data_IF_148401254605
#
_entry.id   IF_148401254605
#
_cell.length_a   1.000
_cell.length_b   1.000
_cell.length_c   1.000
_cell.angle_alpha   90.00
_cell.angle_beta   90.00
_cell.angle_gamma   90.00
#
_symmetry.space_group_name_H-M   'P 1'
#
loop_
_entity.id
_entity.type
_entity.pdbx_description
1 polymer ?
#
# COMPACT_ATOMS: atom_id res chain seq x y z
N UNK A 1 1.49 26.71 -0.08
CA UNK A 1 0.97 28.04 1.03
C UNK A 1 1.57 26.70 2.37
N UNK A 2 1.13 26.87 3.12
CA UNK A 2 1.07 26.15 4.14
C UNK A 2 0.22 25.04 4.20
N UNK A 3 0.37 24.49 5.43
CA UNK A 3 -0.07 23.20 4.96
C UNK A 3 -1.93 22.84 6.08
N UNK A 4 -2.82 22.37 5.44
CA UNK A 4 -3.62 22.28 6.69
C UNK A 4 -4.47 20.86 7.43
N UNK A 5 -4.57 20.99 8.49
CA UNK A 5 -4.41 20.18 9.16
C UNK A 5 -6.46 20.31 10.05
N UNK A 6 -7.09 19.55 9.42
CA UNK A 6 -8.59 19.83 8.88
C UNK A 6 -9.41 18.35 9.49
N UNK A 7 -10.66 18.42 10.18
CA UNK A 7 -11.30 17.50 10.81
C UNK A 7 -12.02 17.16 9.16
N UNK A 8 -12.34 15.72 9.18
CA UNK A 8 -13.15 15.62 7.92
C UNK A 8 -14.58 14.96 8.31
N UNK A 9 -15.68 14.73 7.53
CA UNK A 9 -16.85 14.70 7.48
C UNK A 9 -16.81 13.26 8.19
N UNK A 10 -18.09 12.93 8.97
CA UNK A 10 -17.84 11.82 9.45
C UNK A 10 -17.80 10.80 8.91
N UNK A 11 -17.60 9.70 9.18
CA UNK A 11 -18.12 8.17 8.43
C UNK A 11 -19.32 7.66 8.53
N UNK A 12 -20.27 7.47 7.37
CA UNK A 12 -21.25 6.63 7.18
C UNK A 12 -21.45 5.34 7.66
N UNK A 13 -22.48 4.74 8.51
CA UNK A 13 -22.65 3.65 8.80
C UNK A 13 -21.78 2.81 9.50
N UNK A 14 -21.04 3.28 10.70
CA UNK A 14 -20.35 3.42 11.49
C UNK A 14 -20.78 2.36 12.64
N UNK A 15 -21.18 1.11 12.54
CA UNK A 15 -22.12 -0.38 13.63
C UNK A 15 -21.49 -1.18 13.19
N UNK A 16 -21.37 -2.29 14.18
CA UNK A 16 -20.84 -3.48 13.77
C UNK A 16 -21.34 -4.45 12.96
N UNK A 17 -20.83 -4.65 11.93
CA UNK A 17 -21.34 -6.21 10.84
C UNK A 17 -21.50 -5.12 9.40
N UNK A 18 -21.26 -3.96 9.84
CA UNK A 18 -21.49 -3.02 8.39
C UNK A 18 -20.35 -2.55 7.88
N UNK A 19 -20.42 -2.13 6.89
CA UNK A 19 -19.24 -1.36 5.77
C UNK A 19 -19.85 0.27 5.87
N UNK A 20 -18.50 0.57 6.68
CA UNK A 20 -18.34 2.22 7.14
C UNK A 20 -17.34 2.78 5.84
N UNK A 21 -17.86 3.78 5.80
CA UNK A 21 -17.35 4.68 4.49
C UNK A 21 -17.17 5.94 4.67
N UNK A 22 -16.19 6.29 4.12
CA UNK A 22 -15.91 8.04 4.47
C UNK A 22 -15.55 8.65 2.44
N UNK A 23 -16.48 9.53 2.39
CA UNK A 23 -16.29 10.14 1.34
C UNK A 23 -15.38 11.47 1.45
N UNK A 24 -13.95 11.79 0.91
CA UNK A 24 -12.81 12.70 1.25
C UNK A 24 -13.48 14.16 0.19
N UNK A 25 -13.73 15.26 0.77
CA UNK A 25 -13.88 15.98 -0.08
C UNK A 25 -13.00 16.21 -0.82
N UNK A 26 -13.36 16.88 -2.35
CA UNK A 26 -12.09 17.31 -3.66
C UNK A 26 -11.79 18.35 -3.30
N UNK A 27 -10.44 18.34 -4.17
CA UNK A 27 -10.34 19.88 -4.24
C UNK A 27 -8.53 20.28 -3.84
N UNK A 28 -8.38 19.33 -2.77
CA UNK A 28 -6.86 19.36 -1.94
C UNK A 28 -6.20 18.39 -2.42
N UNK A 29 -5.04 17.97 -2.11
CA UNK A 29 -3.99 17.15 -2.38
C UNK A 29 -3.71 16.60 -1.34
N UNK A 30 -4.43 15.59 -0.23
CA UNK A 30 -3.83 14.44 0.16
C UNK A 30 -2.64 14.17 0.65
N UNK A 31 -1.81 14.43 1.57
CA UNK A 31 -0.61 13.87 2.05
C UNK A 31 -0.89 12.57 3.41
N UNK A 32 -1.54 13.08 4.09
CA UNK A 32 -2.21 11.44 4.85
C UNK A 32 -3.35 12.24 5.59
N UNK A 33 -4.09 10.95 5.75
CA UNK A 33 -5.77 10.92 6.36
C UNK A 33 -5.38 10.03 7.88
N UNK A 34 -5.87 9.84 8.82
CA UNK A 34 -5.73 9.94 10.34
C UNK A 34 -7.09 9.76 10.50
N UNK A 35 -7.47 8.00 10.92
CA UNK A 35 -8.71 7.73 11.20
C UNK A 35 -8.73 7.47 12.42
N UNK A 36 -9.10 7.96 14.11
CA UNK A 36 -9.22 7.54 15.35
C UNK A 36 -10.44 6.85 15.10
N UNK A 37 -10.07 5.58 16.15
CA UNK A 37 -10.99 4.74 16.52
C UNK A 37 -11.06 4.06 17.69
N UNK A 38 -12.27 3.74 18.26
CA UNK A 38 -12.67 3.02 19.60
C UNK A 38 -13.34 2.55 19.66
N UNK A 39 -13.91 1.37 20.81
CA UNK A 39 -14.91 0.69 20.71
C UNK A 39 -14.62 -0.90 19.40
N UNK A 40 -13.10 -0.62 19.04
CA UNK A 40 -12.97 -2.01 17.95
C UNK A 40 -11.51 -1.91 18.11
N UNK A 41 -11.41 -3.15 17.70
CA UNK A 41 -9.40 -2.91 17.55
C UNK A 41 -8.83 -3.19 16.21
N UNK A 42 -7.85 -3.22 15.63
CA UNK A 42 -7.37 -3.25 14.05
C UNK A 42 -7.92 -4.40 13.63
N UNK A 43 -7.94 -5.79 14.04
CA UNK A 43 -8.30 -6.93 13.40
C UNK A 43 -9.87 -6.60 12.92
N UNK A 44 -10.26 -5.90 14.17
CA UNK A 44 -12.25 -5.81 13.72
C UNK A 44 -12.09 -4.73 12.32
N UNK A 45 -11.28 -4.08 11.84
CA UNK A 45 -11.35 -2.88 10.85
C UNK A 45 -11.16 -3.54 9.52
N UNK A 46 -11.42 -4.63 9.12
CA UNK A 46 -11.79 -5.75 7.68
C UNK A 46 -11.78 -4.90 6.45
N UNK A 47 -11.22 -5.68 5.72
CA UNK A 47 -11.00 -5.06 3.93
C UNK A 47 -11.10 -3.53 3.62
N UNK A 48 -10.36 -3.80 4.50
CA UNK A 48 -10.13 -1.46 4.02
C UNK A 48 -10.02 -1.17 3.02
N UNK A 49 -10.53 -0.24 1.80
CA UNK A 49 -9.84 0.27 1.09
C UNK A 49 -10.03 1.55 0.23
N UNK A 50 -9.01 2.07 -0.12
CA UNK A 50 -9.18 3.56 -1.09
C UNK A 50 -9.56 3.52 -2.17
N UNK A 51 -10.26 3.89 -2.21
CA UNK A 51 -11.07 3.86 -3.43
C UNK A 51 -11.15 5.21 -4.32
N UNK A 52 -10.75 5.57 -5.81
CA UNK A 52 -10.45 6.69 -6.84
C UNK A 52 -11.73 6.32 -7.83
N UNK A 53 -12.84 7.17 -8.31
CA UNK A 53 -13.66 6.45 -8.85
C UNK A 53 -14.09 4.80 -8.79
N UNK A 54 -14.71 4.52 -7.56
CA UNK A 54 -14.74 3.20 -7.42
C UNK A 54 -13.42 2.50 -7.91
N UNK A 55 -12.34 2.30 -8.28
CA UNK A 55 -10.89 1.75 -8.01
C UNK A 55 -10.54 1.59 -6.93
N UNK A 56 -10.18 0.66 -6.62
CA UNK A 56 -9.45 0.30 -5.17
C UNK A 56 -8.23 0.55 -5.60
N UNK A 57 -7.47 1.67 -4.77
CA UNK A 57 -5.96 1.72 -5.17
C UNK A 57 -5.11 1.57 -4.47
N UNK A 58 -5.30 1.00 -2.76
CA UNK A 58 -5.02 0.25 -1.68
C UNK A 58 -5.50 -0.35 -0.93
N UNK A 59 -5.26 -1.50 -1.06
CA UNK A 59 -6.19 -2.78 0.30
C UNK A 59 -5.40 -3.17 1.20
N UNK A 60 -6.24 -3.29 2.17
CA UNK A 60 -5.45 -4.02 3.30
C UNK A 60 -6.81 -5.27 4.03
N UNK A 61 -6.19 -6.40 4.42
CA UNK A 61 -6.94 -7.44 5.18
C UNK A 61 -7.85 -6.59 6.37
N UNK A 62 -7.11 -5.83 6.84
CA UNK A 62 -7.57 -5.25 7.90
C UNK A 62 -6.68 -4.26 8.64
N UNK A 63 -6.90 -3.54 9.64
CA UNK A 63 -6.10 -2.27 10.35
C UNK A 63 -4.45 -2.65 10.85
N UNK A 64 -4.51 -3.85 11.27
CA UNK A 64 -3.43 -4.56 11.53
C UNK A 64 -2.34 -4.79 10.41
N UNK A 65 -2.44 -5.19 9.46
CA UNK A 65 -1.56 -5.30 8.04
C UNK A 65 -1.63 -3.41 8.03
N UNK A 66 -2.46 -2.68 7.76
CA UNK A 66 -1.77 -0.99 7.37
C UNK A 66 -0.79 -0.84 8.35
N UNK A 67 -1.06 -1.26 9.98
CA UNK A 67 -0.39 -0.82 11.30
C UNK A 67 1.22 -0.97 10.90
N UNK A 68 1.32 -2.59 10.53
CA UNK A 68 2.40 -3.05 10.34
C UNK A 68 3.05 -2.82 9.29
N UNK A 69 2.38 -2.31 7.92
CA UNK A 69 2.72 -1.27 6.43
C UNK A 69 3.84 -0.62 7.33
N UNK A 70 3.13 0.61 8.10
CA UNK A 70 3.65 2.20 8.36
C UNK A 70 4.78 1.42 9.66
N UNK A 71 4.61 1.06 10.54
CA UNK A 71 5.96 0.16 11.58
C UNK A 71 6.65 -0.17 10.50
N UNK A 72 6.62 -1.25 9.28
CA UNK A 72 7.96 -1.48 8.30
C UNK A 72 8.51 -0.08 7.92
N UNK A 73 8.13 0.66 7.24
CA UNK A 73 8.58 2.13 7.16
C UNK A 73 8.72 3.34 8.12
N UNK A 74 9.14 2.55 9.49
CA UNK A 74 9.58 3.49 10.62
C UNK A 74 8.50 4.60 10.82
N UNK A 75 7.22 4.54 10.33
CA UNK A 75 6.26 5.84 10.52
C UNK A 75 5.49 5.61 12.10
N UNK A 76 5.15 6.34 12.90
CA UNK A 76 5.06 6.39 13.93
C UNK A 76 3.49 5.63 13.83
N UNK A 77 3.32 4.84 14.97
CA UNK A 77 2.06 4.20 14.71
C UNK A 77 1.31 4.23 15.92
N UNK A 78 -0.17 4.39 16.41
CA UNK A 78 -0.84 4.51 17.81
C UNK A 78 -1.90 3.01 17.59
N UNK A 79 -1.88 2.83 18.81
CA UNK A 79 -3.36 1.69 18.95
C UNK A 79 -4.34 2.25 19.12
N UNK A 80 -4.68 3.64 18.64
CA UNK A 80 -6.36 4.03 18.39
C UNK A 80 -6.42 5.11 17.47
N UNK A 81 -5.66 5.30 16.27
CA UNK A 81 -5.53 5.82 15.12
C UNK A 81 -4.81 4.64 13.95
N UNK A 82 -5.61 4.97 12.73
CA UNK A 82 -5.40 4.11 11.53
C UNK A 82 -4.33 5.51 10.66
N UNK A 83 -3.24 5.50 9.91
CA UNK A 83 -2.57 6.31 9.87
C UNK A 83 -2.57 5.81 7.92
N UNK A 84 -2.96 6.20 6.97
CA UNK A 84 -3.40 6.30 6.13
C UNK A 84 -2.35 7.26 5.36
N UNK A 85 -1.13 6.67 4.53
CA UNK A 85 -0.28 7.58 3.95
C UNK A 85 -0.02 7.66 2.72
N UNK A 86 -0.09 8.94 1.97
CA UNK A 86 -0.12 8.65 0.30
C UNK A 86 1.09 9.42 -0.14
N UNK A 87 1.21 10.57 0.88
CA UNK A 87 2.72 10.72 0.71
C UNK A 87 4.00 9.85 1.60
N UNK A 88 4.84 9.80 0.60
CA UNK A 88 5.58 8.22 1.03
C UNK A 88 7.19 9.20 2.19
N UNK A 89 7.11 9.16 3.49
CA UNK A 89 7.98 10.39 4.12
C UNK A 89 9.53 9.54 3.85
N UNK A 90 9.67 8.08 3.84
CA UNK A 90 10.98 7.38 2.91
C UNK A 90 11.76 8.01 2.38
N UNK A 91 11.11 8.67 1.35
CA UNK A 91 11.54 9.09 0.05
C UNK A 91 12.60 10.21 0.65
N UNK A 92 13.81 9.98 0.07
CA UNK A 92 15.03 11.19 -0.08
C UNK A 92 15.05 12.18 0.05
N UNK A 93 14.18 12.56 -1.01
CA UNK A 93 14.04 14.04 -1.31
C UNK A 93 12.06 14.44 -0.87
N UNK A 94 11.99 16.05 -0.50
CA UNK A 94 10.99 16.26 -0.32
C UNK A 94 10.12 16.75 -1.61
N UNK A 95 10.41 16.88 -2.56
CA UNK A 95 9.98 16.63 -3.93
C UNK A 95 9.55 15.14 -4.54
N UNK A 96 10.01 13.80 -4.15
CA UNK A 96 9.90 12.52 -4.36
C UNK A 96 8.85 12.01 -2.80
N UNK A 97 8.80 12.54 -1.87
CA UNK A 97 7.81 12.17 -0.97
C UNK A 97 6.94 13.22 -1.12
N UNK A 98 6.39 13.93 -1.79
CA UNK A 98 5.17 14.73 -2.04
C UNK A 98 4.74 14.06 -3.27
N UNK A 99 5.00 13.37 -4.38
CA UNK A 99 5.18 13.21 -5.65
C UNK A 99 3.78 12.49 -5.34
N UNK A 100 3.89 11.58 -4.49
CA UNK A 100 2.68 10.65 -4.33
C UNK A 100 1.38 11.09 -3.20
N UNK A 101 1.49 12.43 -3.14
CA UNK A 101 0.39 12.38 -2.73
C UNK A 101 -0.55 12.24 -3.01
N UNK A 102 -1.92 12.16 -3.31
CA UNK A 102 -3.24 12.07 -3.37
C UNK A 102 -4.07 13.19 -3.73
N UNK A 103 -3.35 13.78 -4.63
CA UNK A 103 -4.21 14.76 -5.50
C UNK A 103 -5.84 14.81 -5.91
N UNK A 104 -6.80 15.60 -5.85
CA UNK A 104 -8.20 15.21 -5.73
C UNK A 104 -8.36 16.60 -6.57
N UNK A 105 -7.69 17.79 -7.13
CA UNK A 105 -8.11 18.41 -7.90
C UNK A 105 -8.15 18.35 -9.57
N UNK A 106 -9.37 18.71 -10.38
CA UNK A 106 -10.00 18.13 -11.76
C UNK A 106 -9.03 19.65 -12.14
N UNK A 107 -9.12 19.29 -13.18
CA UNK A 107 -8.17 20.20 -14.28
C UNK A 107 -9.06 21.10 -14.72
N UNK A 108 -9.30 21.95 -14.92
CA UNK A 108 -11.22 22.75 -15.42
C UNK A 108 -10.84 22.97 -17.15
N UNK A 109 -10.20 21.86 -17.45
CA UNK A 109 -9.72 21.54 -19.37
C UNK A 109 -10.34 20.63 -19.43
N UNK A 110 -10.42 20.30 -20.56
CA UNK A 110 -10.52 18.82 -21.43
C UNK A 110 -9.21 18.24 -21.90
N UNK A 111 -8.81 16.92 -21.56
CA UNK A 111 -7.61 16.22 -21.51
C UNK A 111 -7.11 16.34 -23.04
N UNK A 112 -6.20 17.19 -23.54
CA UNK A 112 -5.23 17.49 -24.94
C UNK A 112 -5.01 16.15 -25.75
N UNK A 113 -5.15 15.43 -24.98
CA UNK A 113 -4.64 14.03 -25.42
C UNK A 113 -4.86 13.27 -24.63
N UNK A 114 -4.80 11.47 -25.43
CA UNK A 114 -5.36 10.55 -24.68
C UNK A 114 -4.25 10.11 -23.36
N UNK A 115 -2.80 10.34 -23.49
CA UNK A 115 -2.21 10.31 -22.29
C UNK A 115 -2.35 10.99 -21.18
N UNK A 116 -2.49 12.17 -21.59
CA UNK A 116 -2.62 12.99 -20.46
C UNK A 116 -3.60 12.80 -19.79
N UNK A 117 -5.32 12.04 -20.44
CA UNK A 117 -6.24 11.48 -20.07
C UNK A 117 -6.20 10.29 -18.74
N UNK A 118 -5.15 9.80 -19.43
CA UNK A 118 -4.59 8.30 -18.73
C UNK A 118 -3.91 8.90 -17.19
N UNK A 119 -3.03 9.97 -17.33
CA UNK A 119 -1.97 10.16 -16.44
C UNK A 119 -2.49 11.05 -15.25
N UNK A 120 -3.44 11.83 -15.74
CA UNK A 120 -4.49 12.76 -14.70
C UNK A 120 -6.14 12.79 -15.28
N UNK A 121 -6.61 11.91 -14.82
CA UNK A 121 -7.75 11.66 -14.76
C UNK A 121 -9.26 12.52 -14.25
N UNK A 122 -9.76 13.03 -14.27
CA UNK A 122 -10.71 13.92 -13.12
C UNK A 122 -11.11 12.41 -12.47
N UNK A 123 -11.04 13.34 -11.21
CA UNK A 123 -11.86 12.64 -10.17
C UNK A 123 -12.83 12.93 -10.04
N UNK A 124 -13.46 12.46 -9.54
CA UNK A 124 -14.99 12.64 -9.12
C UNK A 124 -15.47 12.07 -7.67
N UNK A 125 -14.73 10.95 -7.48
CA UNK A 125 -15.00 10.61 -6.25
C UNK A 125 -13.95 10.05 -5.57
N UNK A 126 -13.90 10.10 -3.95
CA UNK A 126 -12.03 9.27 -3.63
C UNK A 126 -13.30 8.81 -1.60
N UNK A 127 -13.35 7.63 -1.75
CA UNK A 127 -13.79 7.32 -0.69
C UNK A 127 -12.93 6.28 0.27
N UNK A 128 -12.57 6.45 1.32
CA UNK A 128 -12.53 5.09 1.92
C UNK A 128 -13.44 4.51 2.82
N UNK A 129 -13.42 2.85 2.35
CA UNK A 129 -14.57 2.08 2.61
C UNK A 129 -13.44 1.18 3.31
N UNK A 130 -14.56 0.37 4.87
CA UNK A 130 -13.95 -0.70 5.45
C UNK A 130 -15.13 -1.17 6.70
N UNK A 131 -15.16 -2.79 6.89
CA UNK A 131 -16.14 -3.39 7.01
C UNK A 131 -15.66 -3.23 8.71
N UNK A 132 -16.67 -3.44 9.46
CA UNK A 132 -16.48 -3.23 10.82
C UNK A 132 -17.16 -4.70 11.35
N UNK A 133 -16.38 -5.81 12.16
CA UNK A 133 -16.27 -6.76 12.55
C UNK A 133 -17.98 -6.48 13.43
N UNK A 134 -18.63 -8.00 13.18
CA UNK A 134 -19.89 -8.43 14.33
C UNK A 134 -19.46 -8.02 15.30
N UNK A 135 -18.15 -8.83 16.02
CA UNK A 135 -18.28 -8.43 17.63
C UNK A 135 -17.75 -7.61 17.90
N UNK A 136 -17.71 -6.31 17.19
CA UNK A 136 -17.25 -5.08 17.55
C UNK A 136 -18.18 -4.35 18.67
N UNK A 137 -17.69 -4.03 19.52
CA UNK A 137 -18.79 -3.47 20.85
C UNK A 137 -19.49 -2.21 20.28
N UNK A 138 -18.59 -0.82 20.40
CA UNK A 138 -19.19 -0.17 19.99
C UNK A 138 -18.13 0.91 18.91
N UNK A 139 -18.35 0.62 17.83
CA UNK A 139 -16.92 1.17 16.75
C UNK A 139 -17.55 2.32 16.52
N UNK A 140 -16.26 3.13 17.23
CA UNK A 140 -16.22 4.96 16.65
C UNK A 140 -15.46 5.33 15.64
N UNK A 141 -15.45 5.93 14.68
CA UNK A 141 -14.61 6.40 13.71
C UNK A 141 -14.61 7.48 14.03
N UNK A 142 -13.53 8.58 14.09
CA UNK A 142 -13.40 10.20 13.02
C UNK A 142 -11.71 9.94 12.35
N UNK A 143 -12.31 11.40 11.45
CA UNK A 143 -11.42 11.62 10.45
C UNK A 143 -10.99 12.66 10.86
N UNK A 144 -9.29 12.81 10.31
CA UNK A 144 -8.35 14.15 10.22
C UNK A 144 -7.95 14.00 8.75
N UNK A 145 -7.52 14.82 8.35
CA UNK A 145 -6.53 14.91 6.93
C UNK A 145 -5.84 16.02 7.13
N UNK A 146 -4.30 15.75 7.24
CA UNK A 146 -2.86 16.70 6.60
C UNK A 146 -2.97 16.61 5.09
N UNK A 147 -3.53 18.27 4.42
CA UNK A 147 -3.65 18.35 3.38
C UNK A 147 -2.47 19.46 2.79
N UNK A 148 -2.27 19.31 1.57
CA UNK A 148 -1.26 20.37 1.04
C UNK A 148 -2.17 21.14 -0.58
N UNK A 149 -1.38 21.88 -1.06
CA UNK A 149 -1.91 22.60 -2.23
C UNK A 149 -2.45 22.07 -3.23
N UNK A 150 -3.86 22.40 -3.44
CA UNK A 150 -4.01 21.53 -4.88
C UNK A 150 -3.41 21.51 -5.32
N UNK A 151 -3.44 20.05 -6.34
CA UNK A 151 -2.68 19.36 -7.48
C UNK A 151 -3.59 17.94 -8.29
N UNK A 152 -3.54 18.05 -9.34
CA UNK A 152 -4.31 16.80 -10.51
C UNK A 152 -3.11 15.63 -9.30
N UNK A 153 -4.34 14.88 -10.05
CA UNK A 153 -3.93 12.96 -9.14
C UNK A 153 -2.62 12.97 -10.56
N UNK A 154 -1.42 12.39 -9.61
CA UNK A 154 0.06 12.43 -10.09
C UNK A 154 0.21 10.43 -9.83
N UNK A 155 1.33 10.40 -9.84
CA UNK A 155 1.64 8.97 -9.64
C UNK A 155 1.72 8.75 -7.93
N UNK A 156 0.84 7.46 -7.84
CA UNK A 156 -0.01 7.11 -6.28
C UNK A 156 1.06 5.42 -5.94
N UNK A 157 1.25 5.58 -4.90
CA UNK A 157 1.64 4.18 -4.20
C UNK A 157 0.25 3.43 -4.15
N UNK A 158 0.02 2.13 -4.98
CA UNK A 158 -0.92 1.00 -5.22
C UNK A 158 -0.69 0.12 -4.28
N UNK A 159 -0.92 0.08 -3.30
CA UNK A 159 -1.15 -1.28 -2.78
C UNK A 159 -1.90 -2.97 -3.25
N UNK A 160 -1.76 -3.82 -3.73
CA UNK A 160 -2.56 -4.60 -3.65
C UNK A 160 -2.05 -6.20 -3.19
N UNK A 161 -3.07 -7.03 -3.34
CA UNK A 161 -3.09 -8.20 -2.43
C UNK A 161 -3.49 -9.38 -3.35
N UNK A 162 -2.43 -10.26 -3.30
CA UNK A 162 -2.31 -11.42 -4.07
C UNK A 162 -2.12 -13.00 -3.77
N UNK A 163 -3.30 -13.62 -2.97
CA UNK A 163 -3.49 -14.69 -2.14
C UNK A 163 -2.76 -15.69 -3.28
N UNK A 164 -1.39 -16.69 -2.20
CA UNK A 164 -1.06 -18.16 -2.86
C UNK A 164 -1.17 -18.99 -1.81
N UNK A 165 -0.38 -20.42 -2.23
CA UNK A 165 -0.28 -21.50 -1.24
C UNK A 165 1.12 -21.43 -1.05
N UNK A 166 1.58 -21.96 -0.14
CA UNK A 166 2.87 -22.11 0.04
C UNK A 166 3.01 -23.49 0.45
N UNK A 167 3.84 -24.79 -0.01
CA UNK A 167 4.65 -26.12 0.06
C UNK A 167 5.98 -25.47 0.99
N UNK A 168 6.25 -26.41 1.45
CA UNK A 168 7.72 -26.73 1.87
C UNK A 168 8.53 -26.77 1.03
N UNK A 169 9.93 -25.79 1.16
CA UNK A 169 10.79 -25.62 -0.13
C UNK A 169 10.58 -24.53 -0.90
N UNK A 170 10.72 -24.72 -2.07
CA UNK A 170 10.63 -24.05 -3.48
C UNK A 170 9.42 -23.17 -4.04
N UNK A 171 8.56 -22.15 -3.74
CA UNK A 171 7.64 -22.01 -4.54
C UNK A 171 7.78 -20.85 -5.67
N UNK A 172 7.01 -21.09 -6.17
CA UNK A 172 7.63 -20.33 -7.52
C UNK A 172 6.31 -18.80 -8.22
N UNK A 173 5.95 -17.73 -7.49
CA UNK A 173 5.25 -17.09 -8.26
C UNK A 173 5.55 -15.78 -9.42
N UNK A 174 4.67 -15.91 -10.59
CA UNK A 174 4.99 -15.61 -11.70
C UNK A 174 3.74 -14.70 -12.17
N UNK A 175 2.76 -14.95 -11.70
CA UNK A 175 1.56 -14.42 -12.01
C UNK A 175 1.05 -13.04 -10.95
N UNK A 176 1.97 -12.22 -10.86
CA UNK A 176 2.11 -10.56 -10.73
C UNK A 176 1.71 -10.31 -11.81
N UNK A 177 0.59 -9.39 -11.52
CA UNK A 177 0.39 -8.25 -12.99
C UNK A 177 1.37 -7.24 -13.55
N UNK A 178 1.85 -6.84 -14.42
CA UNK A 178 2.84 -6.18 -14.71
C UNK A 178 2.76 -4.74 -15.64
N UNK A 179 1.98 -3.92 -15.39
CA UNK A 179 0.94 -2.96 -16.48
C UNK A 179 2.76 -2.17 -16.67
N UNK A 180 2.55 -1.66 -18.02
CA UNK A 180 3.79 -0.92 -18.68
C UNK A 180 4.07 -0.06 -17.79
N UNK A 181 3.02 1.24 -16.82
CA UNK A 181 3.11 2.16 -16.64
C UNK A 181 3.59 2.10 -15.08
N UNK A 182 3.52 0.91 -14.57
CA UNK A 182 3.92 0.80 -13.39
C UNK A 182 5.14 0.18 -12.95
N UNK A 183 5.39 0.65 -11.83
CA UNK A 183 7.27 0.41 -11.30
C UNK A 183 6.64 -0.53 -9.88
N UNK A 184 7.53 -1.57 -9.57
CA UNK A 184 7.57 -2.46 -7.99
C UNK A 184 8.14 -1.75 -7.25
N UNK A 185 7.61 -0.90 -6.01
CA UNK A 185 8.73 -0.62 -4.80
C UNK A 185 9.01 -1.75 -3.89
N UNK A 186 8.19 -2.39 -3.45
CA UNK A 186 8.04 -3.84 -2.57
C UNK A 186 7.34 -4.76 -2.73
N UNK A 187 7.86 -6.18 -2.48
CA UNK A 187 6.54 -7.25 -2.21
C UNK A 187 7.31 -7.15 -0.77
N UNK A 188 5.95 -7.92 -0.08
CA UNK A 188 5.82 -8.54 1.34
C UNK A 188 4.96 -9.73 1.49
N UNK A 189 5.84 -10.72 1.57
CA UNK A 189 4.77 -12.22 1.46
C UNK A 189 4.71 -12.17 3.13
N UNK A 190 3.03 -11.88 3.55
CA UNK A 190 2.54 -12.03 4.52
C UNK A 190 2.17 -13.89 4.92
N UNK A 191 2.68 -14.08 6.01
CA UNK A 191 2.13 -15.95 6.00
C UNK A 191 3.00 -16.28 7.34
N UNK A 192 2.07 -17.18 8.07
CA UNK A 192 2.52 -18.04 9.25
C UNK A 192 3.36 -19.07 9.36
N UNK A 193 3.97 -19.36 7.88
CA UNK A 193 5.02 -20.02 7.51
C UNK A 193 6.52 -19.00 7.92
N UNK A 194 7.57 -20.30 8.34
CA UNK A 194 8.63 -19.55 8.48
C UNK A 194 9.49 -19.76 6.68
N UNK A 195 9.36 -18.56 6.50
CA UNK A 195 10.18 -17.86 5.36
C UNK A 195 11.68 -17.97 5.15
N UNK A 196 12.44 -18.43 4.28
CA UNK A 196 14.02 -18.38 4.32
C UNK A 196 14.69 -18.02 3.49
N UNK A 197 13.80 -17.25 2.65
CA UNK A 197 14.67 -16.46 1.48
C UNK A 197 13.65 -16.27 0.31
N UNK A 198 14.17 -14.93 -0.30
CA UNK A 198 13.27 -14.52 -1.29
C UNK A 198 14.03 -13.86 -2.53
N UNK A 199 13.87 -14.55 -3.49
CA UNK A 199 14.29 -14.17 -4.76
C UNK A 199 13.36 -13.55 -5.61
N UNK A 200 14.08 -12.33 -6.07
CA UNK A 200 13.09 -11.87 -7.43
C UNK A 200 14.21 -11.85 -8.71
N UNK A 201 13.49 -12.53 -9.37
CA UNK A 201 13.94 -12.19 -11.08
C UNK A 201 12.98 -11.39 -11.68
N UNK A 202 13.82 -10.53 -12.49
CA UNK A 202 13.16 -10.16 -14.24
C UNK A 202 13.92 -11.00 -15.07
N UNK A 203 13.44 -11.31 -16.50
CA UNK A 203 14.18 -11.82 -17.33
C UNK A 203 15.17 -12.39 -17.24
N UNK A 204 14.96 -13.32 -15.74
CA UNK A 204 16.28 -14.46 -15.35
C UNK A 204 17.47 -14.05 -14.91
N UNK A 205 17.28 -12.29 -14.62
CA UNK A 205 18.45 -12.28 -14.00
C UNK A 205 17.99 -11.93 -12.38
N UNK A 206 18.76 -12.18 -11.77
CA UNK A 206 18.03 -12.07 -10.00
C UNK A 206 18.77 -10.89 -9.23
N UNK A 207 17.61 -10.01 -9.38
CA UNK A 207 17.56 -8.77 -8.59
C UNK A 207 17.48 -8.42 -7.26
N UNK A 208 17.22 -9.71 -6.66
CA UNK A 208 17.45 -9.65 -4.77
C UNK A 208 17.89 -11.91 -5.18
N UNK A 209 19.38 -12.06 -4.30
CA UNK A 209 19.20 -13.06 -4.16
C UNK A 209 19.82 -12.95 -2.24
N UNK A 210 19.26 -13.16 -1.63
CA UNK A 210 19.76 -12.56 -0.01
C UNK A 210 18.80 -13.66 0.67
N UNK A 211 19.41 -14.19 1.88
CA UNK A 211 18.41 -14.89 2.96
C UNK A 211 17.82 -14.01 3.66
N UNK A 212 17.13 -14.24 4.33
CA UNK A 212 15.98 -13.54 5.02
C UNK A 212 16.57 -12.34 5.75
N UNK A 213 17.36 -13.09 6.93
CA UNK A 213 17.91 -13.04 7.82
C UNK A 213 18.84 -10.99 7.45
N UNK A 214 19.84 -11.34 6.37
CA UNK A 214 20.13 -11.06 5.74
C UNK A 214 19.47 -9.61 5.17
N UNK A 215 18.67 -9.60 4.49
CA UNK A 215 17.63 -8.76 3.87
C UNK A 215 17.14 -7.69 4.98
N UNK A 216 16.99 -8.93 6.07
CA UNK A 216 16.16 -7.87 7.24
C UNK A 216 17.02 -7.13 8.22
N UNK A 217 18.50 -7.13 7.96
CA UNK A 217 19.40 -6.33 8.57
C UNK A 217 20.18 -5.07 7.41
N UNK A 218 19.93 -5.83 6.35
CA UNK A 218 19.98 -4.10 5.50
C UNK A 218 19.20 -3.57 5.76
N UNK A 219 17.75 -3.94 5.61
CA UNK A 219 16.49 -3.40 5.80
C UNK A 219 16.43 -2.53 6.91
N UNK A 220 17.05 -2.54 8.25
CA UNK A 220 17.31 -2.17 9.18
C UNK A 220 18.33 -0.87 9.25
N UNK A 221 19.45 -1.30 8.60
CA UNK A 221 20.54 -0.45 8.02
C UNK A 221 20.07 0.94 7.29
N UNK A 222 18.71 0.54 6.90
CA UNK A 222 18.32 1.38 6.09
C UNK A 222 16.77 1.92 6.54
N UNK A 223 16.82 2.27 7.83
CA UNK A 223 15.52 2.68 8.60
C UNK A 223 14.23 2.02 8.38
N UNK A 224 14.50 0.92 7.73
CA UNK A 224 13.26 0.00 8.01
C UNK A 224 13.16 -0.97 9.28
N UNK A 225 11.92 -1.27 9.74
CA UNK A 225 11.64 -2.42 10.95
C UNK A 225 10.72 -3.77 10.08
N UNK A 226 11.70 -4.62 9.83
CA UNK A 226 11.15 -5.92 9.32
C UNK A 226 9.89 -6.38 10.52
N UNK A 227 8.65 -6.57 9.99
CA UNK A 227 7.48 -7.27 11.00
C UNK A 227 7.47 -9.06 10.85
N UNK A 228 7.19 -9.25 12.28
CA UNK A 228 6.94 -10.62 12.65
C UNK A 228 5.90 -10.71 11.48
N UNK A 229 5.82 -12.63 10.78
CA UNK A 229 4.85 -12.93 9.76
C UNK A 229 5.08 -12.25 8.46
N UNK A 230 5.90 -11.11 7.97
CA UNK A 230 6.24 -10.95 7.17
C UNK A 230 7.44 -10.42 6.29
N UNK A 231 7.74 -10.98 5.31
CA UNK A 231 9.18 -10.82 4.31
C UNK A 231 8.89 -10.14 3.37
N UNK A 232 9.51 -9.18 3.62
CA UNK A 232 9.92 -8.02 2.74
C UNK A 232 11.33 -8.33 1.96
N UNK A 233 10.87 -7.97 0.60
CA UNK A 233 11.85 -7.25 -0.59
C UNK A 233 11.57 -6.80 -0.90
N UNK A 234 12.46 -4.74 -0.33
CA UNK A 234 11.85 -3.45 -0.57
C UNK A 234 12.97 -2.72 -1.23
N UNK A 235 12.98 -2.42 -2.71
CA UNK A 235 13.86 -1.98 -3.97
C UNK A 235 13.72 -0.52 -3.52
N UNK A 236 13.61 0.29 -2.57
CA UNK A 236 14.01 2.07 -2.30
C UNK A 236 13.90 1.85 -1.13
N UNK A 237 15.01 1.28 -0.99
CA UNK A 237 15.86 1.60 0.52
C UNK A 237 16.46 2.70 0.94
N UNK A 238 17.15 2.90 -0.06
CA UNK A 238 17.85 4.54 -0.42
C UNK A 238 17.01 5.47 0.03
N UNK A 239 15.52 5.03 -0.72
CA UNK A 239 14.24 6.57 -0.86
C UNK A 239 14.40 6.80 -2.04
N UNK A 240 14.98 6.41 -3.01
CA UNK A 240 14.75 6.73 -4.09
C UNK A 240 14.39 5.82 -5.35
N UNK A 241 13.11 6.64 -5.80
CA UNK A 241 12.03 5.91 -6.43
C UNK A 241 12.93 5.30 -7.83
N UNK A 242 13.67 5.58 -8.70
CA UNK A 242 14.54 4.87 -9.68
C UNK A 242 14.51 3.50 -9.79
N UNK A 243 15.14 3.35 -8.22
CA UNK A 243 15.32 1.56 -8.06
C UNK A 243 14.56 0.81 -7.81
N UNK A 244 12.66 1.12 -7.86
CA UNK A 244 11.92 0.34 -8.20
C UNK A 244 11.82 -0.75 -9.43
N UNK A 245 11.62 -1.64 -9.50
CA UNK A 245 11.70 -2.44 -10.73
C UNK A 245 10.61 -1.91 -12.11
N UNK A 246 11.23 -1.37 -12.80
CA UNK A 246 10.17 -0.87 -13.94
C UNK A 246 9.44 -2.03 -14.53
N UNK A 247 8.49 -2.18 -14.40
CA UNK A 247 7.57 -3.09 -15.27
C UNK A 247 7.72 -3.25 -17.26
N UNK A 248 7.48 -1.78 -17.78
CA UNK A 248 7.72 -1.78 -19.35
C UNK A 248 8.97 -2.32 -20.02
N UNK A 249 8.25 -3.37 -20.83
CA UNK A 249 8.95 -4.25 -21.30
C UNK A 249 9.68 -5.71 -20.96
N UNK A 250 9.57 -5.52 -19.63
CA UNK A 250 9.75 -7.38 -18.95
C UNK A 250 8.96 -8.25 -19.60
N UNK A 251 9.70 -9.33 -20.10
CA UNK A 251 9.38 -10.42 -20.51
C UNK A 251 8.59 -11.54 -19.27
N UNK A 252 10.04 -11.91 -18.35
CA UNK A 252 9.09 -12.46 -16.98
C UNK A 252 9.69 -11.54 -15.77
N UNK A 253 8.20 -11.88 -14.96
CA UNK A 253 8.91 -11.08 -13.18
C UNK A 253 8.65 -12.73 -12.65
N UNK A 254 9.52 -12.87 -11.91
CA UNK A 254 9.15 -14.34 -10.75
C UNK A 254 9.79 -13.99 -9.48
N UNK A 255 9.04 -14.18 -8.41
CA UNK A 255 9.37 -14.19 -6.77
C UNK A 255 9.23 -15.76 -6.58
N UNK A 256 11.13 -15.94 -6.17
CA UNK A 256 10.97 -17.26 -5.81
C UNK A 256 10.78 -17.33 -4.30
N UNK A 257 10.12 -17.66 -3.46
CA UNK A 257 9.74 -17.95 -1.75
C UNK A 257 10.56 -19.71 -1.54
N UNK A 258 11.10 -19.58 -0.21
CA UNK A 258 11.64 -20.96 -0.37
C UNK A 258 10.60 -20.75 1.38
N UNK A 259 9.93 -21.77 1.82
CA UNK A 259 10.15 -21.81 2.99
C UNK A 259 10.52 -22.46 3.94
N UNK A 260 10.23 -22.93 5.10
CA UNK A 260 11.03 -24.18 5.79
C UNK A 260 10.31 -25.34 4.94
N UNK A 261 10.92 -26.07 5.78
CA UNK A 261 11.21 -27.98 5.67
C UNK A 261 9.80 -28.22 6.40
N UNK A 262 9.35 -27.65 7.47
CA UNK A 262 8.06 -28.03 8.50
C UNK A 262 6.45 -27.31 8.04
N UNK A 263 6.55 -26.04 6.58
CA UNK A 263 5.59 -25.88 5.92
C UNK A 263 4.40 -26.65 5.83
N UNK A 264 3.43 -26.96 6.28
CA UNK A 264 2.51 -27.43 5.63
C UNK A 264 1.86 -27.50 4.29
N UNK A 265 1.94 -28.41 3.37
CA UNK A 265 1.09 -28.27 2.05
C UNK A 265 0.10 -27.30 2.33
N UNK A 266 0.23 -26.55 1.18
CA UNK A 266 -1.26 -25.46 0.92
C UNK A 266 -0.87 -24.38 1.67
N UNK A 267 0.19 -24.34 2.87
CA UNK A 267 -0.26 -22.91 3.67
C UNK A 267 -0.67 -21.41 3.07
N UNK A 268 -1.20 -20.90 3.57
CA UNK A 268 -1.92 -19.52 2.80
C UNK A 268 -0.93 -18.78 3.16
N UNK A 269 -0.70 -17.97 2.13
CA UNK A 269 0.14 -17.17 2.26
C UNK A 269 -0.50 -15.65 1.33
N UNK A 270 -0.19 -14.65 1.48
CA UNK A 270 -0.38 -13.14 0.23
C UNK A 270 1.05 -12.50 0.19
N UNK A 271 0.75 -12.53 -1.07
CA UNK A 271 1.87 -11.16 -1.30
C UNK A 271 1.30 -10.14 -2.01
N UNK A 272 1.58 -9.22 -0.63
CA UNK A 272 1.31 -7.68 -0.78
C UNK A 272 2.33 -7.27 -1.74
N UNK A 273 1.31 -6.06 -3.02
CA UNK A 273 2.64 -6.07 -3.78
C UNK A 273 2.32 -4.43 -3.57
N UNK A 274 3.53 -3.16 -3.36
CA UNK A 274 3.64 -1.91 -3.49
C UNK A 274 3.85 -1.23 -5.19
N UNK A 275 2.49 -0.37 -5.72
CA UNK A 275 3.15 -0.33 -7.14
C UNK A 275 3.02 0.99 -7.18
N UNK A 276 4.19 1.74 -7.76
CA UNK A 276 4.20 3.03 -8.29
C UNK A 276 3.58 3.09 -9.61
N UNK A 277 2.60 3.72 -9.50
CA UNK A 277 1.67 3.93 -10.90
C UNK A 277 0.84 5.17 -11.03
N UNK A 278 0.24 5.25 -12.00
CA UNK A 278 -0.93 6.20 -12.19
C UNK A 278 -2.32 5.67 -12.07
N UNK A 279 -3.43 6.46 -11.59
CA UNK A 279 -4.68 6.21 -11.32
C UNK A 279 -5.07 4.72 -12.70
N UNK A 280 -4.80 5.12 -13.97
CA UNK A 280 -5.61 3.92 -14.87
C UNK A 280 -4.43 3.00 -15.16
N UNK A 281 -3.29 2.47 -14.25
CA UNK A 281 -2.91 1.44 -14.37
C UNK A 281 -3.18 0.30 -13.51
N UNK A 282 -2.89 -0.36 -12.64
CA UNK A 282 -3.22 -1.72 -12.18
C UNK A 282 -3.72 -1.28 -11.45
#
# INVERSE_FOLDING_TARGET
MARSQVKLNSFSNVTAGNTATLQLPLGRTYDQVLVGFSGITLTQIKNIRVEVNGKAIQEFKDGKELADLNKFYGRNTTATVLDFHFKQPEMKTLAEQRMFGLGTASLNRPAQSQIEADQSPAIQVVTIVMDIDGAAANPKLDAYAIQSDPSVIGSIVKVKRFPISLNAGLNEVDKIPRPASARIKAFHVITDATIEKVVTKVDNVEVTELDRVIVEKIQVGNGRSPQAGICTSDYCLEGDMKQAIPLKGIQDLRLQITAADDTATGTFATVVVEYFDTLSGI
#
